data_IF_371209153620
#
_entry.id   IF_371209153620
#
_cell.length_a   1.000
_cell.length_b   1.000
_cell.length_c   1.000
_cell.angle_alpha   90.00
_cell.angle_beta   90.00
_cell.angle_gamma   90.00
#
_symmetry.space_group_name_H-M   'P 1'
#
loop_
_entity.id
_entity.type
_entity.pdbx_description
1 polymer ?
#
# COMPACT_ATOMS: atom_id res chain seq x y z
N UNK A 1 2.00 16.93 -19.99
CA UNK A 1 2.13 15.60 -19.37
C UNK A 1 1.78 14.95 -18.44
N UNK A 2 1.62 13.71 -18.60
CA UNK A 2 0.27 13.20 -17.30
C UNK A 2 1.73 13.13 -16.25
N UNK A 3 1.19 13.62 -15.07
CA UNK A 3 2.04 13.40 -13.92
C UNK A 3 2.11 11.66 -13.43
N UNK A 4 3.49 11.10 -13.58
CA UNK A 4 3.34 9.83 -13.34
C UNK A 4 3.28 9.35 -11.98
N UNK A 5 2.61 9.83 -10.89
CA UNK A 5 1.54 9.28 -9.76
C UNK A 5 0.59 8.83 -10.66
N UNK A 6 0.45 9.88 -11.64
CA UNK A 6 -1.17 9.38 -12.11
C UNK A 6 -1.74 8.59 -12.78
N UNK A 7 -1.05 7.77 -13.36
CA UNK A 7 -0.76 6.72 -13.78
C UNK A 7 -1.61 5.34 -13.41
N UNK A 8 -2.90 4.54 -13.50
CA UNK A 8 -3.36 3.51 -13.15
C UNK A 8 -2.12 2.65 -12.93
N UNK A 9 -1.62 1.36 -12.07
CA UNK A 9 -0.89 0.46 -12.32
C UNK A 9 -0.82 -0.57 -14.20
N UNK A 10 -1.90 -0.65 -14.54
CA UNK A 10 -1.82 -1.21 -15.49
C UNK A 10 -1.54 -0.49 -16.86
N UNK A 11 -1.38 0.99 -16.90
CA UNK A 11 -0.81 2.13 -17.78
C UNK A 11 0.70 2.20 -17.32
N UNK A 12 1.13 2.31 -15.83
CA UNK A 12 2.50 2.19 -15.61
C UNK A 12 3.17 1.17 -16.02
N UNK A 13 2.59 -0.11 -15.78
CA UNK A 13 3.14 -1.66 -16.56
C UNK A 13 3.06 -1.37 -17.73
N UNK A 14 2.26 -0.68 -18.85
CA UNK A 14 2.36 -1.03 -20.54
C UNK A 14 3.27 -0.28 -20.60
N UNK A 15 3.70 1.27 -20.20
CA UNK A 15 4.63 2.09 -20.19
C UNK A 15 6.28 1.69 -19.71
N UNK A 16 6.18 0.60 -18.50
CA UNK A 16 7.58 0.00 -18.32
C UNK A 16 7.93 -0.92 -19.40
N UNK A 17 7.00 -1.73 -19.98
CA UNK A 17 7.31 -2.78 -21.09
C UNK A 17 7.78 -2.83 -21.85
N UNK A 18 7.41 -1.38 -22.42
CA UNK A 18 7.24 -0.22 -23.85
C UNK A 18 8.63 0.68 -23.49
N UNK A 19 9.49 0.48 -22.41
CA UNK A 19 10.64 1.41 -22.15
C UNK A 19 10.47 2.89 -22.35
N UNK A 20 9.14 3.21 -22.19
CA UNK A 20 9.00 4.97 -22.61
C UNK A 20 8.86 5.57 -20.86
N UNK A 21 9.37 4.43 -19.79
CA UNK A 21 9.23 5.01 -18.39
C UNK A 21 10.12 4.07 -17.85
N UNK A 22 11.35 4.50 -17.20
CA UNK A 22 11.60 3.25 -16.28
C UNK A 22 11.24 2.96 -14.95
N UNK A 23 11.74 2.16 -14.24
CA UNK A 23 10.72 1.57 -12.96
C UNK A 23 11.29 2.79 -11.81
N UNK A 24 12.93 3.07 -11.89
CA UNK A 24 13.49 4.35 -11.12
C UNK A 24 13.11 5.52 -11.31
N UNK A 25 12.48 6.07 -12.72
CA UNK A 25 11.56 7.26 -12.76
C UNK A 25 10.36 7.27 -12.01
N UNK A 26 9.97 6.08 -12.26
CA UNK A 26 8.51 5.96 -11.37
C UNK A 26 8.17 6.10 -9.92
N UNK A 27 9.50 5.24 -9.12
CA UNK A 27 9.66 4.96 -7.70
C UNK A 27 10.28 6.00 -6.98
N UNK A 28 10.90 7.20 -8.32
CA UNK A 28 11.22 8.16 -7.34
C UNK A 28 10.37 9.39 -7.39
N UNK A 29 9.43 9.45 -8.36
CA UNK A 29 8.31 9.86 -8.66
C UNK A 29 6.88 9.94 -7.47
N UNK A 30 6.70 8.69 -7.38
CA UNK A 30 6.20 7.75 -6.00
C UNK A 30 7.24 8.70 -4.36
N UNK A 31 8.20 8.20 -4.06
CA UNK A 31 9.36 8.90 -2.85
C UNK A 31 8.32 10.65 -2.90
N UNK A 32 9.03 11.00 -4.05
CA UNK A 32 8.58 12.58 -4.11
C UNK A 32 6.88 12.70 -3.30
N UNK A 33 6.16 12.15 -3.84
CA UNK A 33 4.77 12.08 -3.57
C UNK A 33 4.49 12.07 -2.51
N UNK A 34 4.92 11.20 -1.99
CA UNK A 34 4.50 10.53 -0.12
C UNK A 34 5.18 11.65 0.41
N UNK A 35 6.57 12.08 0.29
CA UNK A 35 7.02 13.02 1.14
C UNK A 35 6.52 14.32 1.32
N UNK A 36 5.63 14.61 0.12
CA UNK A 36 4.75 15.81 -0.04
C UNK A 36 3.91 15.87 0.60
N UNK A 37 3.33 14.86 0.77
CA UNK A 37 1.91 13.93 1.63
C UNK A 37 1.92 13.74 2.95
N UNK A 38 3.07 13.68 3.02
CA UNK A 38 3.83 13.18 4.82
C UNK A 38 1.98 13.01 6.14
N UNK A 39 1.71 14.42 5.41
CA UNK A 39 0.70 14.89 6.71
C UNK A 39 -0.52 14.04 6.49
N UNK A 40 -0.65 13.41 5.87
CA UNK A 40 -1.92 12.01 5.47
C UNK A 40 -1.65 10.92 6.31
N UNK A 41 0.01 10.82 6.83
CA UNK A 41 0.22 9.69 7.60
C UNK A 41 0.10 8.39 7.29
N UNK A 42 -0.01 8.42 5.67
CA UNK A 42 -0.51 7.22 4.82
C UNK A 42 0.62 5.90 4.93
N UNK A 43 1.91 6.08 5.58
CA UNK A 43 2.75 5.35 5.49
C UNK A 43 3.78 5.59 6.81
N UNK A 44 4.21 4.88 7.71
CA UNK A 44 4.48 4.61 9.00
C UNK A 44 5.87 4.28 8.82
N UNK A 45 6.95 3.75 7.86
CA UNK A 45 8.04 3.69 7.75
C UNK A 45 8.25 3.88 5.71
N UNK A 46 9.16 4.66 5.47
CA UNK A 46 9.03 4.05 4.09
C UNK A 46 10.48 3.58 3.62
N UNK A 47 11.33 3.01 2.67
CA UNK A 47 12.26 2.08 2.53
C UNK A 47 12.42 2.37 1.18
N UNK A 48 12.58 3.58 1.10
CA UNK A 48 13.71 4.34 -0.33
C UNK A 48 14.43 4.01 -1.13
N UNK A 49 16.15 3.41 0.13
CA UNK A 49 16.99 2.82 -0.53
C UNK A 49 16.67 1.41 -1.28
N UNK A 50 15.83 0.68 -0.66
CA UNK A 50 15.23 -0.83 -0.55
C UNK A 50 14.44 -0.57 -2.16
N UNK A 51 13.66 0.60 -2.02
CA UNK A 51 12.63 0.73 -3.21
C UNK A 51 13.50 1.45 -4.83
N UNK A 52 15.16 1.90 -4.81
CA UNK A 52 15.29 2.02 -5.43
C UNK A 52 16.21 1.04 -6.19
N UNK A 53 17.06 0.51 -5.52
CA UNK A 53 17.74 -0.96 -5.49
C UNK A 53 16.71 -2.22 -6.22
N UNK A 54 15.39 -2.07 -6.26
CA UNK A 54 14.40 -3.09 -6.53
C UNK A 54 13.94 -2.74 -8.00
N UNK A 55 14.15 -1.06 -7.81
CA UNK A 55 13.54 -0.37 -9.41
C UNK A 55 14.84 -0.71 -10.38
N UNK A 56 16.03 -0.48 -10.09
CA UNK A 56 17.36 -0.90 -10.52
C UNK A 56 17.69 -2.03 -11.18
N UNK A 57 16.92 -3.15 -10.28
CA UNK A 57 17.16 -4.49 -10.62
C UNK A 57 15.51 -4.58 -11.93
N UNK A 58 15.02 -4.14 -11.35
CA UNK A 58 13.86 -4.27 -12.40
C UNK A 58 13.72 -3.63 -13.85
N UNK A 59 14.62 -2.54 -14.14
CA UNK A 59 15.07 -1.79 -15.43
C UNK A 59 16.12 -3.09 -16.28
N UNK A 60 16.88 -3.73 -14.91
CA UNK A 60 17.17 -4.62 -16.05
C UNK A 60 16.73 -5.73 -16.52
N UNK A 61 15.95 -6.00 -15.64
CA UNK A 61 15.33 -7.20 -16.01
C UNK A 61 14.48 -6.88 -17.61
N UNK A 62 13.74 -5.78 -17.03
CA UNK A 62 12.85 -5.40 -18.70
C UNK A 62 13.63 -4.95 -19.65
N UNK A 63 15.07 -4.65 -19.57
CA UNK A 63 15.92 -4.26 -20.39
C UNK A 63 16.31 -5.88 -21.45
N UNK A 64 16.41 -6.97 -20.81
CA UNK A 64 16.65 -8.45 -21.07
C UNK A 64 15.13 -8.79 -21.39
N UNK A 65 14.20 -8.38 -21.49
CA UNK A 65 12.48 -8.90 -21.81
C UNK A 65 12.01 -9.92 -20.91
N UNK A 66 13.02 -9.83 -19.67
CA UNK A 66 12.45 -10.92 -18.43
C UNK A 66 11.80 -10.57 -17.69
N UNK A 67 10.33 -9.84 -18.12
CA UNK A 67 9.78 -9.08 -16.64
C UNK A 67 9.04 -9.86 -16.14
N UNK A 68 8.43 -9.71 -15.12
CA UNK A 68 7.55 -10.10 -14.10
C UNK A 68 6.25 -9.58 -14.28
N UNK A 69 4.95 -10.19 -13.80
CA UNK A 69 3.64 -9.89 -14.20
C UNK A 69 3.34 -8.35 -13.38
N UNK A 70 4.45 -7.91 -12.27
CA UNK A 70 4.18 -6.36 -11.34
C UNK A 70 5.84 -5.87 -11.70
N UNK A 71 6.51 -6.01 -12.76
CA UNK A 71 7.89 -5.79 -12.77
C UNK A 71 7.62 -3.98 -13.09
N UNK A 72 8.73 -3.59 -12.04
CA UNK A 72 9.01 -2.21 -11.62
C UNK A 72 8.19 -1.39 -11.13
N UNK A 73 6.89 -2.05 -10.77
CA UNK A 73 5.95 -1.07 -10.03
C UNK A 73 5.80 -0.81 -8.52
N UNK A 74 5.87 0.33 -8.43
CA UNK A 74 5.78 0.65 -7.19
C UNK A 74 4.68 0.32 -6.41
N UNK A 75 4.50 -0.03 -5.25
CA UNK A 75 3.40 -0.32 -4.17
C UNK A 75 3.60 -0.41 -2.58
N UNK A 76 2.50 0.17 -2.10
CA UNK A 76 2.52 -0.22 -1.07
C UNK A 76 2.36 -1.25 0.01
N UNK A 77 3.00 -1.39 1.56
CA UNK A 77 2.59 -2.82 2.13
C UNK A 77 1.74 -2.10 3.60
N UNK A 78 0.68 -2.76 3.43
CA UNK A 78 0.23 -2.80 4.94
C UNK A 78 1.08 -3.73 6.31
N UNK A 79 1.04 -3.27 7.34
CA UNK A 79 2.38 -2.93 8.38
C UNK A 79 2.26 -4.42 8.55
N UNK A 80 1.17 -5.14 8.22
CA UNK A 80 0.86 -6.47 9.60
C UNK A 80 1.60 -7.89 8.74
N UNK A 81 1.80 -7.31 7.49
CA UNK A 81 2.39 -8.11 7.03
C UNK A 81 4.27 -8.14 6.64
N UNK A 82 4.35 -8.99 7.12
CA UNK A 82 5.82 -9.62 7.65
C UNK A 82 6.65 -9.36 6.18
N UNK A 83 7.86 -8.50 6.63
CA UNK A 83 8.95 -8.33 5.23
C UNK A 83 9.93 -8.08 5.96
N UNK A 84 10.50 -9.20 5.56
CA UNK A 84 12.31 -9.59 5.91
C UNK A 84 12.88 -8.63 5.74
N UNK A 85 13.55 -8.28 7.25
CA UNK A 85 14.55 -7.03 7.43
C UNK A 85 13.56 -6.10 7.35
N UNK A 86 12.60 -5.57 7.48
CA UNK A 86 12.00 -4.24 7.70
C UNK A 86 10.87 -4.43 8.44
N UNK A 87 10.70 -3.24 9.38
CA UNK A 87 10.03 -2.65 10.25
C UNK A 87 9.03 -3.52 10.26
N UNK A 88 7.78 -4.76 11.01
CA UNK A 88 6.60 -4.77 10.75
C UNK A 88 5.68 -4.62 12.13
N UNK A 89 5.27 -3.98 12.30
CA UNK A 89 4.80 -3.73 13.99
C UNK A 89 3.36 -3.69 14.04
N UNK A 90 2.44 -4.18 13.07
CA UNK A 90 0.90 -4.24 13.11
C UNK A 90 0.13 -3.04 13.45
N UNK A 91 1.42 -1.78 13.47
CA UNK A 91 0.77 -0.11 14.20
C UNK A 91 0.66 -0.23 15.38
N UNK A 92 1.48 -1.04 15.93
CA UNK A 92 1.62 -1.28 17.71
C UNK A 92 2.72 -0.99 18.36
N UNK A 93 3.28 -0.58 19.38
CA UNK A 93 4.02 -0.52 19.85
C UNK A 93 4.35 -1.78 20.68
N UNK A 94 3.32 -2.68 20.74
CA UNK A 94 3.48 -3.67 21.37
C UNK A 94 4.79 -4.75 20.35
N UNK A 95 5.28 -4.44 19.43
CA UNK A 95 6.14 -4.90 18.59
C UNK A 95 7.10 -3.74 18.02
N UNK A 96 7.21 -3.01 19.20
CA UNK A 96 8.36 -1.55 17.99
C UNK A 96 9.68 -2.37 18.14
N UNK A 97 10.01 -1.74 17.06
CA UNK A 97 11.04 -2.38 16.56
C UNK A 97 11.31 -3.90 15.89
N UNK A 98 10.21 -4.98 15.97
CA UNK A 98 10.51 -5.95 15.25
C UNK A 98 10.31 -5.76 13.54
N UNK A 99 11.27 -6.66 13.34
CA UNK A 99 11.97 -7.14 12.12
C UNK A 99 11.99 -8.53 11.59
N UNK A 100 10.75 -8.68 10.90
CA UNK A 100 10.39 -9.92 11.07
C UNK A 100 12.06 -10.92 10.41
N UNK A 101 12.65 -12.38 10.67
CA UNK A 101 13.69 -12.84 9.95
C UNK A 101 13.22 -13.25 8.56
N UNK A 102 11.85 -13.47 8.43
CA UNK A 102 11.37 -14.29 6.91
C UNK A 102 10.23 -13.09 6.64
N UNK A 103 9.83 -13.57 5.15
CA UNK A 103 8.96 -12.63 4.37
C UNK A 103 7.68 -13.43 4.19
N UNK A 104 6.16 -12.56 4.87
CA UNK A 104 4.82 -13.07 4.42
C UNK A 104 4.48 -13.79 2.78
N UNK A 105 4.02 -15.14 2.41
CA UNK A 105 3.63 -15.45 1.33
C UNK A 105 3.57 -14.54 0.47
N UNK A 106 2.68 -13.57 0.91
CA UNK A 106 2.08 -12.62 -0.14
C UNK A 106 3.02 -11.64 -0.37
N UNK A 107 3.92 -11.04 0.20
CA UNK A 107 4.92 -10.20 -0.42
C UNK A 107 5.90 -11.11 -1.00
N UNK A 108 6.40 -12.68 -0.71
CA UNK A 108 7.33 -13.06 -1.01
C UNK A 108 6.81 -13.13 -2.87
N UNK A 109 5.59 -13.14 -3.53
CA UNK A 109 5.14 -13.44 -4.45
C UNK A 109 5.06 -12.07 -5.11
N UNK A 110 4.81 -10.62 -4.38
CA UNK A 110 4.71 -9.71 -5.24
C UNK A 110 6.22 -9.31 -5.28
N UNK A 111 6.99 -9.91 -4.47
CA UNK A 111 8.69 -9.53 -5.09
C UNK A 111 9.16 -10.77 -6.23
N UNK A 112 8.82 -11.58 -5.84
CA UNK A 112 8.89 -12.71 -6.92
C UNK A 112 8.46 -12.28 -8.58
N UNK A 113 7.83 -11.54 -8.75
CA UNK A 113 6.33 -10.80 -9.50
C UNK A 113 7.58 -9.55 -10.13
N UNK A 114 8.25 -8.87 -9.36
CA UNK A 114 9.21 -8.11 -9.69
C UNK A 114 8.16 -6.38 -9.33
N UNK A 115 7.33 -6.66 -8.27
CA UNK A 115 6.94 -5.55 -7.36
C UNK A 115 7.93 -4.83 -6.67
N UNK A 116 8.08 -3.28 -6.60
CA UNK A 116 8.89 -2.54 -5.66
C UNK A 116 7.77 -1.88 -4.43
N UNK A 117 9.00 -2.26 -3.71
CA UNK A 117 8.51 -1.64 -2.55
C UNK A 117 8.62 -0.37 -1.86
N UNK A 118 7.66 0.67 -2.09
CA UNK A 118 7.79 1.80 -1.02
C UNK A 118 7.92 1.82 0.40
N UNK A 119 7.39 1.37 1.36
CA UNK A 119 7.15 1.10 2.42
C UNK A 119 6.34 0.38 3.21
N UNK A 120 5.98 0.48 4.28
CA UNK A 120 5.16 0.24 5.55
C UNK A 120 3.80 0.76 5.55
N UNK A 121 2.45 0.45 5.24
CA UNK A 121 1.37 1.70 5.73
C UNK A 121 0.67 1.86 7.09
N UNK A 122 0.44 2.62 7.29
CA UNK A 122 -0.44 2.74 8.51
C UNK A 122 -1.73 1.94 8.28
N UNK A 123 -1.79 1.77 9.67
CA UNK A 123 -3.34 0.84 9.72
C UNK A 123 -3.96 1.22 11.17
N UNK A 124 -5.44 0.76 11.66
CA UNK A 124 -5.62 0.38 12.90
C UNK A 124 -4.72 -1.10 14.04
N UNK A 125 -4.23 -0.14 14.99
CA UNK A 125 -3.35 -1.28 15.67
C UNK A 125 -3.84 -2.95 15.84
N UNK A 126 -3.15 -3.90 15.09
CA UNK A 126 -3.25 -5.21 14.88
C UNK A 126 -4.59 -5.43 14.22
N UNK A 127 -5.09 -4.36 12.99
CA UNK A 127 -5.95 -4.53 12.21
C UNK A 127 -7.70 -4.70 13.34
N UNK A 128 -7.64 -4.36 14.30
CA UNK A 128 -8.75 -4.21 15.02
C UNK A 128 -9.46 -2.86 15.54
N UNK A 129 -10.25 -2.22 14.11
CA UNK A 129 -10.47 -0.68 13.86
C UNK A 129 -11.30 -0.55 12.86
N UNK A 130 -11.60 0.93 12.09
CA UNK A 130 -12.26 0.77 11.27
C UNK A 130 -12.31 2.28 10.74
N UNK A 131 -11.60 3.04 11.59
CA UNK A 131 -11.36 4.21 10.91
C UNK A 131 -9.74 4.47 11.07
N UNK A 132 -8.98 4.39 11.52
CA UNK A 132 -8.01 4.20 11.21
C UNK A 132 -7.03 5.40 12.32
N UNK A 133 -7.67 5.72 13.73
CA UNK A 133 -7.25 6.03 14.45
C UNK A 133 -6.88 5.34 15.91
N UNK A 134 -6.84 4.28 15.98
CA UNK A 134 -6.08 2.92 17.22
C UNK A 134 -4.78 2.97 16.92
N UNK A 135 -4.07 3.92 15.57
CA UNK A 135 -2.48 3.39 15.38
C UNK A 135 -1.79 3.81 16.29
N UNK A 136 -0.82 3.41 16.76
CA UNK A 136 0.12 4.25 17.54
C UNK A 136 0.91 5.06 17.32
N UNK A 137 0.84 5.42 15.74
CA UNK A 137 1.36 6.40 15.34
C UNK A 137 0.81 7.13 14.80
N UNK A 138 -0.43 7.31 15.34
CA UNK A 138 -1.22 8.34 15.50
C UNK A 138 -2.13 8.24 13.83
N UNK A 139 -3.48 8.96 13.75
CA UNK A 139 -4.90 8.66 12.77
C UNK A 139 -4.25 9.26 11.62
N UNK A 140 -4.61 8.19 10.76
CA UNK A 140 -4.61 8.77 9.23
C UNK A 140 -5.28 9.78 8.53
N UNK A 141 -5.54 10.55 7.62
CA UNK A 141 -6.44 11.80 6.83
C UNK A 141 -6.21 10.73 5.82
N UNK A 142 -7.77 11.08 5.33
CA UNK A 142 -8.48 10.89 3.88
C UNK A 142 -8.02 11.90 3.18
N UNK A 143 -7.46 11.54 1.97
CA UNK A 143 -7.44 12.81 0.60
C UNK A 143 -8.17 13.61 0.57
N UNK A 144 -9.63 13.18 0.70
CA UNK A 144 -10.42 13.94 0.01
C UNK A 144 -10.33 15.27 1.19
N UNK A 145 -11.03 16.84 1.02
CA UNK A 145 -11.60 17.45 1.75
C UNK A 145 -12.43 17.10 2.59
N UNK A 146 -13.09 17.91 3.61
CA UNK A 146 -14.11 17.78 4.54
C UNK A 146 -15.69 18.84 3.87
N UNK A 147 -16.57 18.81 3.61
CA UNK A 147 -17.69 19.39 2.93
C UNK A 147 -17.42 21.17 3.40
N UNK A 148 -17.46 22.38 2.50
CA UNK A 148 -16.97 23.65 3.09
C UNK A 148 -15.61 23.77 3.51
N UNK A 149 -14.50 22.68 3.62
CA UNK A 149 -13.39 23.33 3.62
C UNK A 149 -12.03 23.93 2.31
N UNK A 150 -11.54 24.55 2.63
CA UNK A 150 -10.75 24.97 1.32
C UNK A 150 -9.12 24.14 1.61
N UNK A 151 -8.78 24.36 0.56
CA UNK A 151 -7.45 23.11 0.94
C UNK A 151 -6.49 23.83 1.78
N UNK A 152 -6.19 25.41 2.17
CA UNK A 152 -5.84 25.52 3.06
C UNK A 152 -5.64 25.43 4.23
N UNK A 153 -7.22 25.27 4.74
CA UNK A 153 -7.37 24.39 6.20
C UNK A 153 -7.19 23.41 6.15
N UNK A 154 -7.63 22.27 5.22
CA UNK A 154 -7.02 21.14 5.35
C UNK A 154 -5.49 21.02 4.93
N UNK A 155 -4.79 21.67 4.56
CA UNK A 155 -3.10 21.78 4.80
C UNK A 155 -2.87 22.11 6.10
N UNK A 156 -3.49 23.16 6.71
CA UNK A 156 -3.20 23.90 8.17
C UNK A 156 -3.31 22.31 9.31
N UNK A 157 -4.66 22.02 8.76
CA UNK A 157 -5.10 21.15 9.77
C UNK A 157 -4.16 19.36 10.03
N UNK A 158 -3.18 19.60 8.47
CA UNK A 158 -2.63 18.11 8.26
C UNK A 158 -1.29 18.42 8.88
N UNK A 159 -1.22 19.59 9.11
CA UNK A 159 0.14 20.28 9.78
C UNK A 159 0.29 20.05 11.20
N UNK A 160 -0.88 20.00 12.27
CA UNK A 160 -1.17 20.00 13.29
C UNK A 160 -2.01 19.42 14.05
N UNK A 161 -3.37 20.11 13.97
CA UNK A 161 -4.06 18.94 15.05
C UNK A 161 -5.49 18.61 13.66
N UNK A 162 -5.18 17.32 13.28
CA UNK A 162 -6.08 16.46 12.62
C UNK A 162 -7.53 16.28 12.96
N UNK A 163 -7.92 16.71 13.52
CA UNK A 163 -9.47 17.05 14.18
C UNK A 163 -10.43 17.68 12.67
N UNK A 164 -11.64 16.88 12.49
CA UNK A 164 -12.18 17.61 11.71
C UNK A 164 -11.89 16.95 10.18
N UNK A 165 -10.67 16.61 10.02
CA UNK A 165 -10.26 15.90 8.66
C UNK A 165 -11.21 14.88 8.36
N UNK A 166 -11.38 14.43 7.45
CA UNK A 166 -12.38 12.88 6.67
C UNK A 166 -11.51 11.74 7.53
N UNK A 167 -11.83 10.52 8.09
CA UNK A 167 -11.35 9.34 7.82
C UNK A 167 -11.60 8.22 6.58
N UNK A 168 -9.93 7.64 6.08
CA UNK A 168 -9.96 7.04 5.47
C UNK A 168 -10.94 5.59 5.31
N UNK A 169 -11.46 5.63 6.58
CA UNK A 169 -12.13 4.03 7.40
C UNK A 169 -10.47 3.57 7.52
N UNK A 170 -10.52 1.94 8.28
CA UNK A 170 -10.06 1.06 8.45
C UNK A 170 -9.75 -0.12 8.25
N UNK A 171 -9.53 -1.46 8.79
CA UNK A 171 -8.12 -1.15 9.66
C UNK A 171 -7.04 -0.64 8.27
N UNK A 172 -7.52 -1.09 7.22
CA UNK A 172 -6.86 -0.39 5.78
C UNK A 172 -6.19 1.21 5.42
N UNK A 173 -6.88 2.13 6.34
CA UNK A 173 -6.79 3.25 6.43
C UNK A 173 -5.45 4.19 5.87
N UNK A 174 -4.56 3.40 5.91
CA UNK A 174 -2.93 4.05 5.41
C UNK A 174 -3.53 3.48 3.76
N UNK A 175 -3.16 2.43 3.45
CA UNK A 175 -3.64 1.80 2.09
C UNK A 175 -4.39 2.24 1.18
N UNK A 176 -5.34 3.02 2.12
CA UNK A 176 -6.80 2.93 0.74
C UNK A 176 -6.35 5.07 0.41
N UNK A 177 -5.69 5.45 2.28
CA UNK A 177 -5.41 6.85 1.64
C UNK A 177 -4.16 7.35 0.54
N UNK A 178 -2.96 5.87 0.94
CA UNK A 178 -2.24 6.50 0.01
C UNK A 178 -2.24 5.85 -1.88
N UNK A 179 -3.48 4.88 -1.80
CA UNK A 179 -3.90 5.17 -3.46
C UNK A 179 -4.25 5.94 -3.38
N UNK A 180 -5.65 6.15 -2.77
CA UNK A 180 -6.17 7.64 -3.59
C UNK A 180 -5.03 9.08 -3.33
N UNK A 181 -4.26 8.96 -2.92
CA UNK A 181 -3.29 10.18 -2.70
C UNK A 181 -2.48 9.87 -3.68
N UNK A 182 -2.72 9.22 -4.67
CA UNK A 182 -1.52 8.34 -5.71
C UNK A 182 0.22 8.69 -4.69
N UNK A 183 0.08 7.75 -3.99
CA UNK A 183 1.49 7.57 -3.10
C UNK A 183 1.77 6.55 -3.62
N UNK A 184 0.95 5.61 -4.19
CA UNK A 184 1.53 4.05 -4.72
C UNK A 184 0.60 4.25 -6.05
N UNK A 185 1.05 2.66 -6.49
CA UNK A 185 -0.15 2.00 -7.99
C UNK A 185 -1.03 1.66 -7.36
N UNK A 186 -0.65 0.73 -6.06
CA UNK A 186 -1.54 0.00 -5.49
C UNK A 186 -1.06 -0.46 -3.98
N UNK A 187 -2.11 -1.10 -2.96
CA UNK A 187 -1.26 -1.40 -1.79
C UNK A 187 -2.30 -2.98 -1.26
N UNK A 188 -0.98 -3.61 -0.98
CA UNK A 188 -1.46 -4.54 0.14
C UNK A 188 -2.35 -4.07 1.46
N UNK A 189 -3.59 -5.14 1.45
CA UNK A 189 -4.62 -4.59 2.34
C UNK A 189 -5.08 -6.26 2.68
N UNK A 190 -5.84 -6.03 4.50
CA UNK A 190 -6.51 -7.51 4.80
C UNK A 190 -8.15 -6.83 5.03
N UNK A 191 -9.22 -7.70 5.22
CA UNK A 191 -10.30 -7.89 5.39
C UNK A 191 -10.87 -8.87 6.32
N UNK A 192 -10.85 -8.60 7.34
CA UNK A 192 -11.44 -9.44 8.44
C UNK A 192 -13.80 -9.42 8.57
N UNK A 193 -13.66 -7.93 9.24
CA UNK A 193 -14.95 -7.56 9.04
C UNK A 193 -15.57 -6.58 7.87
N UNK A 194 -14.45 -6.29 6.95
CA UNK A 194 -14.97 -4.95 6.56
C UNK A 194 -13.45 -4.47 5.93
N UNK A 195 -12.21 -4.52 6.32
CA UNK A 195 -10.88 -3.58 6.44
C UNK A 195 -10.55 -3.64 4.83
N UNK A 196 -10.91 -4.00 3.93
CA UNK A 196 -10.65 -3.77 2.76
C UNK A 196 -11.85 -2.74 1.83
N UNK A 197 -12.76 -3.52 2.29
CA UNK A 197 -14.24 -3.28 1.42
C UNK A 197 -14.17 -1.86 1.75
N UNK A 198 -14.25 -1.50 2.70
CA UNK A 198 -14.50 0.09 3.80
C UNK A 198 -14.03 1.31 3.27
N UNK A 199 -12.51 1.18 4.05
CA UNK A 199 -11.59 2.14 3.77
C UNK A 199 -11.68 2.49 1.58
N UNK A 200 -11.77 1.34 1.32
CA UNK A 200 -11.76 1.92 -0.47
C UNK A 200 -13.19 2.54 -1.03
N UNK A 201 -14.21 1.86 0.16
CA UNK A 201 -15.56 2.71 -0.09
C UNK A 201 -15.24 4.41 -0.09
N UNK A 202 -14.66 4.18 1.45
CA UNK A 202 -14.29 5.88 2.14
C UNK A 202 -13.58 6.66 1.39
N UNK A 203 -12.62 6.19 0.41
CA UNK A 203 -11.51 6.80 -0.25
C UNK A 203 -11.92 6.89 -1.78
N UNK A 204 -12.92 6.22 -2.22
CA UNK A 204 -13.13 6.02 -3.90
C UNK A 204 -12.37 5.34 -4.29
N UNK A 205 -11.85 4.19 -3.75
CA UNK A 205 -10.80 3.29 -4.48
C UNK A 205 -11.97 2.39 -4.81
N UNK A 206 -11.01 1.34 -5.72
CA UNK A 206 -11.51 -0.40 -5.57
C UNK A 206 -10.65 -1.15 -4.74
N UNK A 207 -11.32 -2.08 -3.98
CA UNK A 207 -10.98 -3.21 -3.47
C UNK A 207 -11.26 -4.58 -3.28
N UNK A 208 -10.08 -5.08 -3.08
CA UNK A 208 -11.06 -6.86 -3.69
C UNK A 208 -10.97 -7.88 -2.27
N UNK A 209 -11.65 -7.95 -1.54
CA UNK A 209 -11.55 -8.95 -0.49
C UNK A 209 -12.09 -10.24 -1.51
N UNK A 210 -10.85 -11.19 -1.44
CA UNK A 210 -11.81 -12.43 -2.21
C UNK A 210 -11.82 -13.45 -1.36
N UNK A 211 -12.21 -14.93 -2.25
CA UNK A 211 -12.49 -15.78 -0.64
C UNK A 211 -11.53 -16.55 0.00
N UNK A 212 -11.97 -16.60 0.86
CA UNK A 212 -11.16 -17.15 2.03
C UNK A 212 -10.37 -18.81 1.44
N UNK A 213 -9.09 -17.77 2.07
CA UNK A 213 -7.78 -19.10 1.89
C UNK A 213 -7.12 -18.58 0.33
N UNK A 214 -7.83 -17.36 -0.74
CA UNK A 214 -7.20 -17.37 -2.03
C UNK A 214 -5.76 -16.45 -1.88
N UNK A 215 -5.46 -15.91 -0.70
CA UNK A 215 -4.07 -15.44 -0.49
C UNK A 215 -3.82 -16.60 0.89
N UNK A 216 -2.49 -17.00 1.13
CA UNK A 216 -2.12 -17.34 2.00
C UNK A 216 -2.12 -16.21 3.25
N UNK A 217 -2.21 -16.75 4.47
CA UNK A 217 -2.12 -15.74 5.42
C UNK A 217 -0.95 -16.09 6.42
N UNK A 218 0.12 -16.88 5.70
CA UNK A 218 1.43 -16.88 6.52
C UNK A 218 2.30 -15.55 6.42
N UNK A 219 2.96 -15.18 7.88
CA UNK A 219 3.45 -14.02 7.78
C UNK A 219 2.53 -12.85 8.21
N UNK A 220 0.87 -12.96 7.99
CA UNK A 220 -0.32 -12.04 8.15
C UNK A 220 0.05 -11.54 9.59
N UNK A 221 -0.01 -10.72 10.10
CA UNK A 221 -0.68 -10.56 11.51
C UNK A 221 -2.34 -11.32 12.01
N UNK A 222 -2.46 -12.02 12.64
CA UNK A 222 -3.97 -12.62 12.54
C UNK A 222 -4.69 -11.35 13.38
N UNK A 223 -6.17 -11.04 13.04
CA UNK A 223 -7.16 -10.05 13.91
C UNK A 223 -7.95 -11.68 13.73
N UNK A 224 -8.57 -11.99 13.44
CA UNK A 224 -9.88 -13.35 13.98
C UNK A 224 -9.38 -14.24 12.23
N UNK A 225 -8.48 -15.60 12.70
CA UNK A 225 -7.87 -16.44 12.11
C UNK A 225 -8.90 -17.11 10.75
N UNK A 226 -9.81 -17.31 11.45
CA UNK A 226 -10.89 -18.03 10.43
C UNK A 226 -12.09 -17.08 9.19
N UNK A 227 -11.65 -15.51 9.64
CA UNK A 227 -11.78 -14.62 8.82
C UNK A 227 -10.98 -13.78 7.73
N UNK A 228 -9.73 -13.74 8.36
CA UNK A 228 -9.36 -12.79 7.84
C UNK A 228 -8.54 -13.25 6.58
N UNK A 229 -8.52 -12.09 5.53
CA UNK A 229 -7.92 -12.30 4.17
C UNK A 229 -7.10 -11.09 3.74
N UNK A 230 -6.28 -11.28 2.88
CA UNK A 230 -5.39 -10.70 2.13
C UNK A 230 -5.93 -10.14 0.92
N UNK A 231 -6.10 -9.17 0.57
CA UNK A 231 -6.24 -8.66 -0.59
C UNK A 231 -5.78 -7.15 -1.57
N UNK A 232 -5.73 -6.84 -2.49
CA UNK A 232 -5.46 -5.39 -3.09
C UNK A 232 -6.22 -4.03 -2.37
N UNK A 233 -5.97 -3.20 -2.57
CA UNK A 233 -6.48 -1.91 -2.75
C UNK A 233 -6.07 -1.24 -4.13
N UNK A 234 -6.43 -0.57 -5.31
CA UNK A 234 -5.79 0.46 -6.05
C UNK A 234 -7.26 0.94 -6.58
N UNK A 235 -6.36 2.38 -7.55
CA UNK A 235 -7.59 2.81 -8.31
C UNK A 235 -9.06 2.33 -9.47
N UNK A 236 -8.45 1.16 -9.77
CA UNK A 236 -9.43 0.44 -10.40
C UNK A 236 -9.70 -1.24 -10.05
N UNK A 237 -10.65 -1.75 -10.25
CA UNK A 237 -10.95 -3.42 -10.48
C UNK A 237 -9.72 -3.71 -11.22
N UNK A 238 -9.40 -3.38 -12.43
CA UNK A 238 -8.29 -3.80 -13.37
C UNK A 238 -7.11 -3.78 -12.73
N UNK A 239 -6.79 -2.89 -11.80
CA UNK A 239 -5.51 -2.88 -10.58
C UNK A 239 -5.55 -3.46 -9.96
N UNK A 240 -6.48 -3.74 -8.57
CA UNK A 240 -6.73 -4.71 -8.17
C UNK A 240 -6.74 -6.43 -8.95
N UNK A 241 -7.44 -6.75 -9.80
CA UNK A 241 -7.09 -8.08 -10.62
C UNK A 241 -5.96 -8.21 -10.85
N UNK A 242 -5.24 -7.51 -11.17
CA UNK A 242 -3.25 -7.89 -11.58
C UNK A 242 -2.80 -7.93 -10.33
N UNK A 243 -2.75 -7.16 -9.30
CA UNK A 243 -2.14 -7.48 -8.14
C UNK A 243 -2.46 -8.70 -7.42
N UNK A 244 -4.09 -9.04 -7.09
CA UNK A 244 -4.45 -10.17 -6.68
C UNK A 244 -4.22 -11.23 -7.31
N UNK A 245 -3.66 -11.59 -8.70
CA UNK A 245 -3.19 -12.57 -8.94
C UNK A 245 -1.89 -13.08 -9.44
N UNK A 246 -1.32 -11.85 -8.44
CA UNK A 246 0.25 -12.07 -8.05
C UNK A 246 0.25 -12.14 -6.33
N UNK A 247 -0.72 -11.65 -5.64
CA UNK A 247 -0.77 -12.21 -4.28
C UNK A 247 -1.63 -13.47 -4.28
N UNK A 248 -2.37 -14.28 -4.66
CA UNK A 248 -2.79 -15.10 -4.81
C UNK A 248 -2.10 -16.54 -4.91
N UNK A 249 -1.98 -18.00 -4.61
CA UNK A 249 -1.41 -18.78 -4.72
C UNK A 249 -1.39 -19.94 -3.47
N UNK A 250 -0.89 -21.26 -3.87
CA UNK A 250 -1.05 -22.28 -3.06
C UNK A 250 0.44 -21.63 -1.70
N UNK A 251 0.27 -22.07 -0.26
CA UNK A 251 1.43 -22.10 0.27
C UNK A 251 2.78 -22.80 0.23
N UNK A 252 3.57 -22.42 0.35
CA UNK A 252 4.83 -23.40 0.01
C UNK A 252 4.71 -24.58 0.64
#
# INVERSE_FOLDING_TARGET
MTELPSLTLAEARDALRSRRLSSVELTEAHLRAIERAKGLNAYVATTPERALEMARASDARLAKGAAGPLEGLPIGVKDLYATQGVHTQACSHILDRFKPPYESTVTAHLWRDGAVMLGKLNMDEFAMGSSNETSYYGPVASPWLPPNWSVEQARAALAGDKRGLLTPGGSSGGSAAAVAARLCLAATASDTGGSIRQPAAFTGTAGIKPTYGRCSRYGMVAFASSLDQAGPIARTVRDCAIMLRSMAGADP
#
